data_IF_181564414241
#
_entry.id   IF_181564414241
#
_cell.length_a   1.000
_cell.length_b   1.000
_cell.length_c   1.000
_cell.angle_alpha   90.00
_cell.angle_beta   90.00
_cell.angle_gamma   90.00
#
_symmetry.space_group_name_H-M   'P 1'
#
loop_
_entity.id
_entity.type
_entity.pdbx_description
1 polymer ?
#
# COMPACT_ATOMS: atom_id res chain seq x y z
N UNK A 1 -3.57 -17.83 -14.57
CA UNK A 1 -2.55 -17.57 -12.98
C UNK A 1 -1.62 -16.97 -13.20
N UNK A 2 -1.66 -16.23 -11.71
CA UNK A 2 -0.51 -15.82 -11.87
C UNK A 2 0.77 -16.11 -11.70
N UNK A 3 1.82 -15.14 -12.57
CA UNK A 3 2.91 -15.74 -13.13
C UNK A 3 3.96 -15.23 -11.56
N UNK A 4 4.13 -16.72 -10.83
CA UNK A 4 5.24 -16.41 -9.75
C UNK A 4 6.08 -15.53 -9.64
N UNK A 5 7.02 -15.27 -11.08
CA UNK A 5 8.15 -14.50 -11.50
C UNK A 5 7.63 -12.84 -10.83
N UNK A 6 6.33 -12.55 -11.12
CA UNK A 6 6.04 -11.39 -11.13
C UNK A 6 6.55 -11.02 -9.56
N UNK A 7 6.64 -11.67 -8.58
CA UNK A 7 6.58 -11.46 -7.68
C UNK A 7 7.90 -11.58 -7.02
N UNK A 8 8.75 -11.74 -7.85
CA UNK A 8 10.23 -11.12 -7.48
C UNK A 8 10.61 -10.56 -7.90
N UNK A 9 10.03 -9.22 -8.28
CA UNK A 9 10.21 -7.83 -9.35
C UNK A 9 10.22 -6.57 -7.98
N UNK A 10 10.92 -6.08 -7.48
CA UNK A 10 11.33 -5.32 -6.35
C UNK A 10 10.07 -3.70 -6.75
N UNK A 11 9.19 -4.08 -4.94
CA UNK A 11 8.13 -2.58 -5.26
C UNK A 11 6.48 -3.47 -5.43
N UNK A 12 7.16 -4.72 -5.61
CA UNK A 12 5.38 -5.63 -5.77
C UNK A 12 5.00 -5.71 -4.42
N UNK A 13 3.26 -5.68 -5.05
CA UNK A 13 2.59 -5.93 -3.55
C UNK A 13 1.44 -6.86 -3.83
N UNK A 14 1.45 -8.21 -3.56
CA UNK A 14 -0.15 -8.85 -3.64
C UNK A 14 -0.73 -8.97 -2.50
N UNK A 15 -1.95 -8.62 -2.72
CA UNK A 15 -3.04 -8.93 -1.93
C UNK A 15 -3.80 -9.85 -2.31
N UNK A 16 -3.56 -10.96 -1.38
CA UNK A 16 -3.97 -12.31 -1.78
C UNK A 16 -5.31 -12.76 -1.02
N UNK A 17 -6.27 -12.92 -1.64
CA UNK A 17 -8.16 -13.77 -1.07
C UNK A 17 -8.04 -14.49 -1.20
N UNK A 18 -7.75 -15.48 0.07
CA UNK A 18 -7.47 -16.60 0.64
C UNK A 18 -9.05 -17.51 0.81
N UNK A 19 -10.38 -16.31 1.06
CA UNK A 19 -11.54 -16.67 1.17
C UNK A 19 -12.49 -16.19 0.18
N UNK A 20 -12.86 -16.23 -0.94
CA UNK A 20 -13.60 -15.15 -1.31
C UNK A 20 -15.00 -15.81 -1.14
N UNK A 21 -15.43 -14.16 -0.90
CA UNK A 21 -17.06 -14.17 -1.08
C UNK A 21 -17.39 -12.78 -1.98
N UNK A 22 -18.80 -12.52 -1.75
CA UNK A 22 -19.04 -11.38 -2.58
C UNK A 22 -18.64 -10.51 -2.40
N UNK A 23 -18.37 -9.84 -1.65
CA UNK A 23 -17.24 -8.48 -1.18
C UNK A 23 -16.07 -8.93 -1.74
N UNK A 24 -15.43 -9.70 -1.54
CA UNK A 24 -13.47 -9.71 -1.55
C UNK A 24 -13.27 -11.08 -2.56
N UNK A 25 -13.67 -10.84 -3.65
CA UNK A 25 -13.59 -12.38 -5.05
C UNK A 25 -11.85 -12.05 -5.81
N UNK A 26 -11.27 -11.05 -5.14
CA UNK A 26 -9.78 -10.73 -5.85
C UNK A 26 -8.98 -10.74 -5.49
N UNK A 27 -7.89 -11.37 -5.96
CA UNK A 27 -6.15 -11.13 -5.58
C UNK A 27 -5.76 -10.07 -6.39
N UNK A 28 -5.16 -9.13 -5.78
CA UNK A 28 -4.93 -8.03 -6.59
C UNK A 28 -2.96 -8.01 -6.43
N UNK A 29 -2.35 -8.31 -8.12
CA UNK A 29 -1.09 -7.20 -7.84
C UNK A 29 -0.74 -6.36 -8.46
N UNK A 30 -0.05 -5.87 -7.31
CA UNK A 30 0.64 -4.46 -8.15
C UNK A 30 1.89 -4.14 -7.98
N UNK A 31 2.46 -4.44 -9.86
CA UNK A 31 4.10 -4.19 -9.63
C UNK A 31 4.54 -2.75 -10.89
N UNK A 32 5.41 -2.74 -10.70
CA UNK A 32 6.42 -1.95 -11.37
C UNK A 32 5.99 -0.61 -10.92
N UNK A 33 6.15 -0.50 -9.53
CA UNK A 33 5.59 1.23 -8.69
C UNK A 33 5.95 2.48 -9.85
N UNK A 34 5.44 3.15 -9.70
CA UNK A 34 5.36 4.48 -10.40
C UNK A 34 6.29 5.40 -9.71
N UNK A 35 5.90 5.38 -8.34
CA UNK A 35 6.81 5.95 -7.55
C UNK A 35 6.11 5.07 -5.91
N UNK A 36 7.89 5.13 -5.08
CA UNK A 36 7.67 4.53 -3.98
C UNK A 36 7.70 5.93 -2.99
N UNK A 37 6.88 5.54 -1.99
CA UNK A 37 6.52 6.72 -1.16
C UNK A 37 6.99 6.04 0.53
N UNK A 38 8.22 6.87 1.35
CA UNK A 38 8.34 6.03 2.66
C UNK A 38 8.76 6.76 3.46
N UNK A 39 8.33 6.64 4.67
CA UNK A 39 8.27 7.54 6.51
C UNK A 39 9.14 6.27 7.34
N UNK A 40 10.34 7.13 7.49
CA UNK A 40 11.34 6.37 8.69
C UNK A 40 11.41 7.08 10.12
N UNK A 41 10.54 8.23 10.47
CA UNK A 41 10.25 8.93 11.34
C UNK A 41 9.28 9.23 11.57
N UNK A 42 8.30 9.62 12.40
CA UNK A 42 7.11 9.37 13.15
C UNK A 42 6.70 10.68 12.72
N UNK A 43 7.32 12.28 12.10
CA UNK A 43 7.40 13.04 11.87
C UNK A 43 6.92 13.61 10.16
N UNK A 44 7.25 12.02 9.53
CA UNK A 44 7.07 11.94 8.47
C UNK A 44 5.80 11.44 8.06
N UNK A 45 5.19 11.00 8.92
CA UNK A 45 3.91 9.83 8.09
C UNK A 45 2.66 11.12 8.31
N UNK A 46 2.69 11.96 8.85
CA UNK A 46 1.50 12.91 8.07
C UNK A 46 2.09 13.18 6.90
N UNK A 47 2.87 13.98 6.34
CA UNK A 47 3.09 13.82 5.30
C UNK A 47 3.46 13.06 4.06
N UNK A 48 3.81 11.77 4.34
CA UNK A 48 3.42 10.85 3.61
C UNK A 48 1.58 10.18 3.06
N UNK A 49 1.22 10.59 4.01
CA UNK A 49 -0.77 10.31 4.12
C UNK A 49 -1.06 11.43 3.16
N UNK A 50 -0.70 12.69 3.30
CA UNK A 50 -0.81 13.74 2.71
C UNK A 50 -0.99 13.61 1.17
N UNK A 51 0.49 12.81 0.55
CA UNK A 51 0.76 12.38 -0.56
C UNK A 51 0.22 11.22 -0.91
N UNK A 52 -0.33 10.32 -0.37
CA UNK A 52 -1.28 9.03 -0.81
C UNK A 52 -2.71 9.65 -0.82
N UNK A 53 -3.48 10.30 -0.60
CA UNK A 53 -4.36 10.88 -0.71
C UNK A 53 -4.18 11.59 -1.88
N UNK A 54 -3.46 12.74 -2.12
CA UNK A 54 -3.31 13.51 -3.50
C UNK A 54 -2.73 12.57 -4.66
N UNK A 55 -2.37 10.91 -4.31
CA UNK A 55 -2.21 9.97 -5.20
C UNK A 55 -3.62 9.27 -5.76
N UNK A 56 -4.47 9.14 -4.84
CA UNK A 56 -5.57 8.73 -5.22
C UNK A 56 -6.61 9.75 -5.67
N UNK A 57 -6.88 11.04 -4.88
CA UNK A 57 -7.22 11.97 -5.83
C UNK A 57 -7.41 12.06 -7.33
N UNK A 58 -5.94 11.77 -7.31
CA UNK A 58 -5.46 11.61 -8.99
C UNK A 58 -5.98 10.35 -9.83
N UNK A 59 -6.64 9.37 -8.82
CA UNK A 59 -7.21 8.52 -9.95
C UNK A 59 -5.91 6.77 -10.09
N UNK A 60 -4.96 7.12 -9.04
CA UNK A 60 -3.76 6.39 -8.93
C UNK A 60 -4.05 5.36 -7.32
N UNK A 61 -3.80 4.07 -7.62
CA UNK A 61 -3.78 3.12 -6.90
C UNK A 61 -2.35 3.06 -6.07
N UNK A 62 -2.69 3.42 -4.68
CA UNK A 62 -1.56 3.13 -3.73
C UNK A 62 -1.58 1.96 -2.94
N UNK A 63 -0.29 0.79 -2.73
CA UNK A 63 -0.42 -0.37 -2.33
C UNK A 63 0.81 -0.53 -1.27
N UNK A 64 0.51 -0.78 -0.14
CA UNK A 64 2.06 -0.96 0.64
C UNK A 64 1.50 -1.44 1.73
N UNK A 65 2.16 -0.97 3.33
CA UNK A 65 2.29 -1.39 4.80
C UNK A 65 2.33 0.04 5.51
N UNK A 66 1.67 0.17 6.34
CA UNK A 66 2.06 1.31 7.41
C UNK A 66 2.60 0.29 8.46
N UNK A 67 3.74 0.70 9.46
CA UNK A 67 3.98 -0.13 10.85
C UNK A 67 2.98 0.60 11.59
N UNK A 68 2.95 -0.30 12.87
CA UNK A 68 2.15 -0.16 14.04
C UNK A 68 2.03 1.51 14.48
N UNK A 69 3.59 1.93 14.55
CA UNK A 69 3.84 2.97 14.86
C UNK A 69 4.22 4.22 13.88
N UNK A 70 3.29 3.81 12.99
CA UNK A 70 2.92 5.15 12.16
C UNK A 70 1.18 5.44 12.32
N UNK A 71 0.60 5.06 13.51
CA UNK A 71 -0.35 5.75 13.64
C UNK A 71 -0.68 6.51 15.15
N UNK A 72 0.54 6.53 15.94
CA UNK A 72 1.05 7.75 17.08
C UNK A 72 1.25 8.75 16.84
N UNK A 73 1.22 9.53 15.51
CA UNK A 73 1.25 11.01 15.18
C UNK A 73 -0.11 11.45 15.24
N UNK A 74 -1.26 10.41 15.37
CA UNK A 74 -2.47 11.09 14.92
C UNK A 74 -3.24 10.75 15.97
N UNK A 75 -2.84 9.86 17.44
CA UNK A 75 -3.66 9.74 18.34
C UNK A 75 -3.32 10.57 19.50
N UNK A 76 -3.95 11.33 20.50
CA UNK A 76 -3.76 11.83 21.72
C UNK A 76 -3.55 10.47 22.35
N UNK A 77 -2.26 9.81 23.14
CA UNK A 77 -2.11 9.27 24.04
C UNK A 77 -1.49 9.22 25.19
#
# INVERSE_FOLDING_TARGET
MLDPEILTRPGTVLLDSARPDAENRWSWAFTAPRRTLTATTADEVRALVDELEGATDRGRYVAGYLSYEAGYPFVDL
#
